data_IF_644770789139
#
_entry.id   IF_644770789139
#
_cell.length_a   1.000
_cell.length_b   1.000
_cell.length_c   1.000
_cell.angle_alpha   90.00
_cell.angle_beta   90.00
_cell.angle_gamma   90.00
#
_symmetry.space_group_name_H-M   'P 1'
#
loop_
_entity.id
_entity.type
_entity.pdbx_description
1 polymer ?
#
# COMPACT_ATOMS: atom_id res chain seq x y z
N UNK A 1 5.17 10.93 -19.04
CA UNK A 1 4.73 9.90 -18.56
C UNK A 1 3.11 9.79 -17.62
N UNK A 2 3.65 10.50 -16.65
CA UNK A 2 2.38 10.54 -15.82
C UNK A 2 0.89 11.71 -16.28
N UNK A 3 1.39 12.45 -16.88
CA UNK A 3 0.46 13.40 -17.78
C UNK A 3 -0.79 12.78 -18.81
N UNK A 4 0.51 12.02 -19.41
CA UNK A 4 -0.77 10.87 -20.40
C UNK A 4 -1.53 9.83 -20.08
N UNK A 5 -0.97 9.29 -18.78
CA UNK A 5 -1.64 8.36 -17.97
C UNK A 5 -2.97 8.95 -17.67
N UNK A 6 -3.04 10.29 -17.15
CA UNK A 6 -3.97 10.88 -16.46
C UNK A 6 -5.09 11.34 -17.76
N UNK A 7 -4.47 11.79 -19.08
CA UNK A 7 -5.73 11.97 -19.90
C UNK A 7 -6.22 10.93 -20.69
N UNK A 8 -5.25 10.04 -20.42
CA UNK A 8 -6.35 8.60 -21.08
C UNK A 8 -6.77 8.01 -20.14
N UNK A 9 -6.92 8.16 -18.93
CA UNK A 9 -7.73 7.57 -18.20
C UNK A 9 -9.31 8.16 -18.22
N UNK A 10 -9.61 7.25 -18.77
CA UNK A 10 -11.91 7.40 -19.12
C UNK A 10 -12.18 7.60 -17.15
N UNK A 11 -12.90 8.74 -17.91
CA UNK A 11 -13.75 9.52 -15.89
C UNK A 11 -14.12 8.14 -15.40
N UNK A 12 -14.79 7.39 -16.12
CA UNK A 12 -15.98 6.67 -15.50
C UNK A 12 -15.18 5.19 -14.90
N UNK A 13 -13.57 5.08 -15.50
CA UNK A 13 -13.15 4.22 -14.56
C UNK A 13 -12.08 4.95 -13.15
N UNK A 14 -11.81 6.21 -13.54
CA UNK A 14 -11.60 6.65 -12.88
C UNK A 14 -12.63 7.19 -11.27
N UNK A 15 -13.66 7.07 -11.32
CA UNK A 15 -14.82 7.46 -10.80
C UNK A 15 -15.51 6.40 -10.33
N UNK A 16 -15.36 5.01 -10.80
CA UNK A 16 -15.80 3.76 -10.24
C UNK A 16 -14.35 3.29 -9.28
N UNK A 17 -13.15 3.77 -9.56
CA UNK A 17 -12.16 3.50 -8.41
C UNK A 17 -12.50 4.25 -7.46
N UNK A 18 -12.85 5.92 -7.36
CA UNK A 18 -13.12 6.52 -6.23
C UNK A 18 -14.40 5.97 -5.58
N UNK A 19 -15.31 5.14 -6.09
CA UNK A 19 -16.48 4.92 -5.37
C UNK A 19 -16.06 3.61 -4.73
N UNK A 20 -15.36 3.03 -5.35
CA UNK A 20 -14.83 1.40 -4.38
C UNK A 20 -14.13 2.13 -3.24
N UNK A 21 -13.33 2.53 -3.38
CA UNK A 21 -12.49 3.16 -2.36
C UNK A 21 -12.89 3.94 -0.88
N UNK A 22 -13.83 5.14 -1.83
CA UNK A 22 -14.97 5.40 -0.27
C UNK A 22 -16.03 4.60 0.61
N UNK A 23 -16.51 3.20 -0.39
CA UNK A 23 -17.22 2.27 0.36
C UNK A 23 -15.90 1.20 1.18
N UNK A 24 -14.82 1.39 1.16
CA UNK A 24 -14.18 0.20 1.33
C UNK A 24 -13.56 0.44 2.88
N UNK A 25 -14.11 0.02 3.68
CA UNK A 25 -14.08 -0.20 5.11
C UNK A 25 -13.92 -1.73 5.41
N UNK A 26 -12.85 -2.17 5.72
CA UNK A 26 -11.93 -3.53 5.80
C UNK A 26 -11.41 -3.77 7.69
N UNK A 27 -11.56 -2.55 8.19
CA UNK A 27 -10.67 -2.51 9.65
C UNK A 27 -11.37 -3.53 10.67
N UNK A 28 -12.54 -4.10 10.66
CA UNK A 28 -13.22 -5.35 11.46
C UNK A 28 -12.77 -6.47 10.79
N UNK A 29 -12.18 -6.61 9.84
CA UNK A 29 -11.97 -8.20 9.08
C UNK A 29 -10.46 -8.19 8.83
N UNK A 30 -9.67 -7.28 8.88
CA UNK A 30 -7.99 -7.26 8.65
C UNK A 30 -7.76 -8.96 9.64
N UNK A 31 -7.85 -9.09 10.94
CA UNK A 31 -7.91 -10.12 11.56
C UNK A 31 -7.75 -11.14 11.47
N UNK A 32 -8.53 -11.31 10.14
CA UNK A 32 -8.79 -12.54 9.43
C UNK A 32 -8.04 -13.07 8.55
N UNK A 33 -7.30 -12.68 8.20
CA UNK A 33 -6.12 -12.86 7.04
C UNK A 33 -4.92 -13.94 8.16
N UNK A 34 -5.13 -14.99 6.79
CA UNK A 34 -4.09 -15.97 8.26
C UNK A 34 -2.82 -16.48 7.05
N UNK A 35 -2.43 -16.02 6.31
CA UNK A 35 -1.22 -15.56 5.00
C UNK A 35 0.05 -14.85 5.60
N UNK A 36 0.96 -15.16 5.55
CA UNK A 36 2.24 -14.56 5.26
C UNK A 36 2.01 -12.88 4.37
N UNK A 37 2.43 -11.89 5.36
CA UNK A 37 1.48 -10.55 5.19
C UNK A 37 2.78 -9.64 5.29
N UNK A 38 3.17 -8.99 4.43
CA UNK A 38 4.30 -7.78 4.34
C UNK A 38 3.29 -6.49 3.88
N UNK A 39 3.16 -5.69 4.93
CA UNK A 39 2.91 -4.09 4.79
C UNK A 39 4.41 -2.88 4.69
N UNK A 40 4.36 -2.81 3.30
CA UNK A 40 5.45 -1.62 3.14
C UNK A 40 4.50 0.14 2.83
N UNK A 41 4.78 0.63 4.01
CA UNK A 41 4.48 2.32 3.61
C UNK A 41 5.46 3.27 3.30
N UNK A 42 5.32 4.00 2.65
CA UNK A 42 6.46 5.30 2.57
C UNK A 42 6.59 6.35 3.71
N UNK A 43 7.61 6.57 4.24
CA UNK A 43 7.41 7.79 5.28
C UNK A 43 6.89 9.07 5.00
N UNK A 44 6.56 9.34 3.72
CA UNK A 44 5.93 10.72 3.71
C UNK A 44 4.54 11.21 3.26
N UNK A 45 4.34 9.46 3.13
CA UNK A 45 2.66 9.10 2.20
C UNK A 45 1.47 10.07 2.90
N UNK A 46 1.02 10.94 2.87
CA UNK A 46 -0.13 11.87 2.56
C UNK A 46 -1.86 10.91 2.64
N UNK A 47 -1.61 10.22 1.42
CA UNK A 47 -2.62 9.99 0.99
C UNK A 47 -3.26 8.11 1.87
N UNK A 48 -1.87 7.66 2.03
CA UNK A 48 -2.34 6.24 3.11
C UNK A 48 -1.20 6.14 4.30
N UNK A 49 -1.56 7.12 5.20
CA UNK A 49 -0.08 7.46 6.64
C UNK A 49 0.71 6.46 6.82
N UNK A 50 1.48 5.99 7.39
CA UNK A 50 2.63 5.26 7.63
C UNK A 50 1.86 4.44 9.20
N UNK A 51 1.60 5.54 9.64
CA UNK A 51 0.93 5.14 11.23
C UNK A 51 -0.41 4.59 11.00
N UNK A 52 -0.79 4.45 9.74
CA UNK A 52 -2.47 3.49 9.47
C UNK A 52 -2.22 2.42 9.11
N UNK A 53 -1.17 2.13 8.16
CA UNK A 53 -0.92 1.15 7.40
C UNK A 53 -0.23 0.07 8.13
N UNK A 54 0.57 0.43 9.28
CA UNK A 54 1.29 0.08 10.78
C UNK A 54 -0.06 -0.71 11.81
N UNK A 55 -0.97 0.14 12.10
CA UNK A 55 -1.76 0.02 12.99
C UNK A 55 -2.76 -1.29 12.12
N UNK A 56 -2.90 -1.12 10.72
CA UNK A 56 -3.83 -2.22 9.98
C UNK A 56 -2.54 -3.34 10.09
N UNK A 57 -1.35 -3.50 9.97
CA UNK A 57 -0.11 -4.92 10.04
C UNK A 57 -0.10 -5.44 11.75
N UNK A 58 -0.56 -4.33 12.60
CA UNK A 58 -0.83 -4.78 13.72
C UNK A 58 -1.90 -6.07 14.33
N UNK A 59 -2.79 -5.25 13.17
CA UNK A 59 -3.79 -6.71 13.29
C UNK A 59 -4.00 -8.06 12.64
N UNK A 60 -2.91 -8.37 11.98
CA UNK A 60 -2.80 -9.01 11.17
C UNK A 60 -1.74 -10.15 11.99
N UNK A 61 -2.20 -11.07 12.39
CA UNK A 61 -1.35 -12.48 13.13
C UNK A 61 -0.08 -12.57 11.76
N UNK A 62 1.37 -11.97 12.40
CA UNK A 62 2.76 -12.67 11.58
C UNK A 62 2.49 -11.71 10.52
N UNK A 63 2.25 -10.68 10.75
CA UNK A 63 2.60 -9.65 9.78
C UNK A 63 3.88 -9.08 9.80
N UNK A 64 4.62 -8.47 8.87
CA UNK A 64 5.58 -7.48 8.18
C UNK A 64 5.46 -6.15 8.59
N UNK A 65 6.27 -5.55 8.63
CA UNK A 65 5.83 -4.29 8.76
C UNK A 65 7.69 -3.50 8.24
N UNK A 66 7.19 -2.69 7.34
CA UNK A 66 8.49 -1.87 6.68
C UNK A 66 7.93 -0.18 6.60
N UNK A 67 8.79 0.33 6.76
CA UNK A 67 9.08 1.47 6.43
C UNK A 67 10.13 2.02 5.24
N UNK A 68 9.45 2.58 4.23
CA UNK A 68 10.77 3.17 3.25
C UNK A 68 11.22 4.33 3.11
N UNK A 69 11.91 5.24 2.82
CA UNK A 69 12.08 6.60 2.38
C UNK A 69 11.15 6.95 0.61
N UNK A 70 10.45 7.86 1.19
CA UNK A 70 9.66 8.40 -0.05
C UNK A 70 8.06 8.71 0.83
N UNK A 71 7.23 9.03 -0.55
CA UNK A 71 5.26 9.02 -0.68
C UNK A 71 5.00 7.77 -1.25
N UNK A 72 3.41 8.04 -1.99
CA UNK A 72 2.95 6.92 -2.00
C UNK A 72 3.53 6.07 -3.22
N UNK A 73 3.98 6.32 -3.52
CA UNK A 73 4.46 5.78 -4.77
C UNK A 73 6.57 5.28 -4.36
N UNK A 74 6.36 5.09 -3.04
CA UNK A 74 7.72 4.25 -2.41
C UNK A 74 8.21 3.58 -3.61
N UNK A 75 7.90 2.71 -3.85
CA UNK A 75 8.29 1.69 -4.93
C UNK A 75 9.15 2.14 -6.11
N UNK A 76 8.84 3.10 -6.27
CA UNK A 76 9.61 4.19 -7.43
C UNK A 76 10.39 5.03 -7.55
N UNK A 77 10.26 5.82 -6.27
CA UNK A 77 10.70 6.76 -5.51
C UNK A 77 12.49 6.38 -4.50
N UNK A 78 12.00 5.18 -4.08
CA UNK A 78 13.36 4.25 -3.80
C UNK A 78 13.13 2.91 -4.14
N UNK A 79 13.27 2.21 -5.21
CA UNK A 79 13.10 1.11 -5.72
C UNK A 79 14.01 -0.02 -4.99
N UNK A 80 15.35 0.52 -5.03
CA UNK A 80 16.19 -0.60 -4.30
C UNK A 80 15.40 -0.92 -2.42
N UNK A 81 15.49 -0.39 -1.78
CA UNK A 81 15.02 -0.68 -0.64
C UNK A 81 13.34 -0.97 -0.80
N UNK A 82 12.69 -0.95 -1.84
CA UNK A 82 11.83 -1.77 -2.01
C UNK A 82 11.38 -2.85 -2.04
N UNK A 83 12.16 -3.35 -3.13
CA UNK A 83 12.85 -4.26 -3.92
C UNK A 83 13.35 -5.67 -3.00
N UNK A 84 14.40 -4.84 -2.19
CA UNK A 84 15.07 -6.06 -1.10
C UNK A 84 13.96 -6.08 0.07
N UNK A 85 13.07 -5.68 0.99
CA UNK A 85 11.78 -5.86 1.63
C UNK A 85 11.02 -6.83 0.85
N UNK A 86 10.75 -6.71 -0.33
CA UNK A 86 9.98 -7.82 -0.93
C UNK A 86 10.51 -8.97 -1.30
N UNK A 87 11.81 -8.92 -1.62
CA UNK A 87 12.84 -10.21 -1.91
C UNK A 87 12.58 -11.19 -0.26
N UNK A 88 13.37 -10.49 0.51
CA UNK A 88 13.42 -10.62 1.87
C UNK A 88 11.92 -11.73 2.48
N UNK A 89 10.66 -11.07 1.87
CA UNK A 89 9.59 -11.54 2.58
C UNK A 89 9.31 -12.83 1.30
N UNK A 90 9.45 -12.68 0.19
CA UNK A 90 9.46 -13.96 -0.62
C UNK A 90 9.99 -15.43 -0.49
N UNK A 91 11.60 -14.90 -0.25
CA UNK A 91 12.23 -15.81 -0.13
C UNK A 91 12.85 -16.53 1.88
N UNK A 92 11.44 -16.22 2.36
CA UNK A 92 11.66 -16.56 3.80
C UNK A 92 10.55 -17.48 4.18
#
# INVERSE_FOLDING_TARGET
ATKKVLEETKPEGYAACCAAVRDFDFRGQVSEIRVPTLAIAGTHDPATPPADLRSLAEHISGARYAEIAGAHLCNIEDASHFTAEVNAFLEA
#
